data_IF_376846176659
#
_entry.id   IF_376846176659
#
_cell.length_a   1.000
_cell.length_b   1.000
_cell.length_c   1.000
_cell.angle_alpha   90.00
_cell.angle_beta   90.00
_cell.angle_gamma   90.00
#
_symmetry.space_group_name_H-M   'P 1'
#
loop_
_entity.id
_entity.type
_entity.pdbx_description
1 polymer ?
#
# COMPACT_ATOMS: atom_id res chain seq x y z
N UNK A 1 9.07 -2.06 21.37
CA UNK A 1 10.33 -1.63 19.73
C UNK A 1 9.45 -0.99 18.77
N UNK A 2 8.39 -1.02 18.33
CA UNK A 2 7.69 -0.82 17.41
C UNK A 2 7.47 1.26 16.84
N UNK A 3 7.63 1.73 18.06
CA UNK A 3 7.21 3.16 18.39
C UNK A 3 8.36 3.95 17.81
N UNK A 4 9.68 3.47 17.78
CA UNK A 4 11.11 4.10 17.87
C UNK A 4 11.26 4.08 16.04
N UNK A 5 10.75 3.28 15.65
CA UNK A 5 11.00 2.78 13.76
C UNK A 5 10.26 4.16 12.94
N UNK A 6 8.75 4.66 13.26
CA UNK A 6 8.40 5.01 12.60
C UNK A 6 8.82 6.79 12.97
N UNK A 7 9.33 6.99 13.71
CA UNK A 7 10.26 8.17 14.12
C UNK A 7 11.61 8.67 12.91
N UNK A 8 11.70 7.49 13.16
CA UNK A 8 13.23 8.06 11.96
C UNK A 8 13.09 7.75 10.82
N UNK A 9 12.02 6.86 10.15
CA UNK A 9 11.60 6.85 8.57
C UNK A 9 10.67 8.16 8.24
N UNK A 10 10.17 8.65 9.52
CA UNK A 10 9.43 10.11 9.42
C UNK A 10 10.38 11.42 8.54
N UNK A 11 11.33 10.80 9.73
CA UNK A 11 12.77 11.89 10.00
C UNK A 11 13.41 11.58 7.78
N UNK A 12 13.45 10.81 8.09
CA UNK A 12 14.18 10.23 6.36
C UNK A 12 13.23 10.78 5.11
N UNK A 13 11.33 10.78 5.28
CA UNK A 13 10.86 11.16 4.46
C UNK A 13 10.79 12.74 4.46
N UNK A 14 10.68 13.74 5.45
CA UNK A 14 11.07 15.24 5.33
C UNK A 14 12.15 15.02 4.53
N UNK A 15 12.65 14.64 5.19
CA UNK A 15 14.23 14.84 3.87
C UNK A 15 14.53 14.68 2.71
N UNK A 16 13.53 13.56 2.08
CA UNK A 16 13.19 13.48 0.86
C UNK A 16 12.73 14.21 0.32
N UNK A 17 11.55 15.10 1.15
CA UNK A 17 10.78 15.94 0.76
C UNK A 17 11.82 17.47 0.25
N UNK A 18 12.37 17.51 0.96
CA UNK A 18 13.51 18.94 1.21
C UNK A 18 14.83 18.63 0.31
N UNK A 19 14.91 19.71 -0.80
CA UNK A 19 16.29 19.11 -1.15
C UNK A 19 17.40 19.98 -0.42
N UNK A 20 17.13 21.06 0.32
CA UNK A 20 18.20 21.68 1.20
C UNK A 20 18.34 20.76 2.27
N UNK A 21 19.67 21.12 2.60
CA UNK A 21 20.28 20.64 4.22
C UNK A 21 19.44 21.11 5.30
N UNK A 22 18.69 20.15 6.15
CA UNK A 22 17.82 20.53 7.06
C UNK A 22 18.62 20.37 8.53
N UNK A 23 18.19 21.28 9.88
CA UNK A 23 19.08 21.13 10.84
C UNK A 23 17.53 20.66 11.77
N UNK A 24 18.26 20.24 13.05
CA UNK A 24 17.33 19.61 13.91
C UNK A 24 15.87 20.24 14.23
N UNK A 25 16.35 21.97 14.45
CA UNK A 25 14.93 22.35 15.08
C UNK A 25 14.09 22.58 13.87
N UNK A 26 14.42 22.72 12.74
CA UNK A 26 13.36 22.40 11.45
C UNK A 26 13.17 21.34 11.46
N UNK A 27 13.75 20.34 11.38
CA UNK A 27 13.00 18.72 11.44
C UNK A 27 12.42 18.62 12.48
N UNK A 28 12.63 19.22 13.53
CA UNK A 28 11.13 18.76 14.80
C UNK A 28 9.90 19.73 14.75
N UNK A 29 9.98 20.87 14.34
CA UNK A 29 8.61 22.15 13.70
C UNK A 29 8.12 20.95 12.78
N UNK A 30 8.47 20.23 11.74
CA UNK A 30 8.05 19.44 10.53
C UNK A 30 7.57 17.84 11.22
N UNK A 31 7.97 17.49 12.06
CA UNK A 31 7.24 16.24 12.64
C UNK A 31 6.35 16.44 13.30
N UNK A 32 6.58 17.55 13.92
CA UNK A 32 5.75 18.12 15.42
C UNK A 32 4.39 18.73 14.53
N UNK A 33 4.42 18.84 13.04
CA UNK A 33 2.80 18.71 12.34
C UNK A 33 2.85 17.53 12.07
N UNK A 34 3.46 16.95 11.56
CA UNK A 34 3.24 15.32 11.06
C UNK A 34 2.63 14.21 12.14
N UNK A 35 2.45 14.94 13.82
CA UNK A 35 1.86 14.33 14.98
C UNK A 35 3.31 13.56 15.54
N UNK A 36 4.46 13.87 15.34
CA UNK A 36 5.47 13.17 16.17
C UNK A 36 6.33 14.58 16.73
N UNK A 37 5.88 14.75 18.15
CA UNK A 37 6.49 15.65 19.03
C UNK A 37 7.50 15.41 19.83
N UNK A 38 9.10 15.70 19.27
CA UNK A 38 10.00 15.23 19.74
C UNK A 38 10.64 17.00 20.51
N UNK A 39 12.14 16.85 20.87
CA UNK A 39 12.35 18.29 21.42
C UNK A 39 13.84 18.36 19.80
N UNK A 40 14.40 19.17 20.02
CA UNK A 40 15.74 19.49 18.83
C UNK A 40 16.31 18.30 19.69
N UNK A 41 17.17 18.41 20.27
CA UNK A 41 17.96 17.10 21.06
C UNK A 41 17.52 16.11 20.41
N UNK A 42 16.62 15.46 20.69
CA UNK A 42 16.19 13.55 20.58
C UNK A 42 16.50 13.86 19.00
N UNK A 43 15.98 14.80 17.99
CA UNK A 43 16.20 14.74 16.59
C UNK A 43 17.37 14.55 16.66
N UNK A 44 18.50 15.69 17.34
CA UNK A 44 19.53 15.73 16.50
C UNK A 44 20.33 14.05 17.64
N UNK A 45 19.68 13.52 18.17
CA UNK A 45 20.12 11.85 18.52
C UNK A 45 19.90 11.20 17.33
N UNK A 46 18.37 11.08 16.97
CA UNK A 46 17.89 10.51 15.89
C UNK A 46 19.04 10.78 14.36
N UNK A 47 18.91 12.31 14.13
CA UNK A 47 19.78 12.39 12.91
C UNK A 47 21.93 11.98 13.19
N UNK A 48 22.03 11.37 14.67
CA UNK A 48 23.80 11.06 14.62
C UNK A 48 23.17 9.53 14.15
N UNK A 49 21.92 8.75 14.53
CA UNK A 49 21.61 7.45 14.15
C UNK A 49 21.95 7.27 12.86
N UNK A 50 21.20 8.16 12.38
CA UNK A 50 21.31 8.22 10.80
C UNK A 50 22.09 8.57 9.90
N UNK A 51 23.37 9.26 10.43
CA UNK A 51 24.22 8.83 9.76
C UNK A 51 25.79 8.42 10.24
N UNK A 52 25.01 7.33 11.27
CA UNK A 52 25.92 6.42 11.64
C UNK A 52 25.20 5.03 10.59
N UNK A 53 23.89 4.97 10.28
CA UNK A 53 23.45 4.16 9.16
C UNK A 53 23.67 4.05 7.90
N UNK A 54 24.38 5.20 7.63
CA UNK A 54 24.88 6.15 6.24
C UNK A 54 23.39 6.40 5.38
N UNK A 55 22.21 6.78 6.03
CA UNK A 55 20.88 6.89 5.56
C UNK A 55 20.95 8.56 5.14
N UNK A 56 21.93 9.28 6.26
CA UNK A 56 22.25 11.09 5.92
C UNK A 56 23.78 11.02 5.87
N UNK A 57 24.17 12.45 5.18
CA UNK A 57 25.23 12.77 5.50
C UNK A 57 25.24 14.58 5.97
N UNK A 58 26.01 15.10 6.82
CA UNK A 58 26.13 15.97 7.61
C UNK A 58 26.80 17.16 6.59
N UNK A 59 26.23 18.67 6.24
CA UNK A 59 26.39 19.14 5.32
C UNK A 59 26.82 20.45 6.06
N UNK A 60 28.20 20.29 6.46
CA UNK A 60 28.71 21.44 7.44
C UNK A 60 27.69 22.08 8.90
N UNK A 61 27.54 23.14 8.89
CA UNK A 61 26.35 23.50 9.73
C UNK A 61 24.54 24.03 9.12
N UNK A 62 24.61 23.73 7.69
CA UNK A 62 23.46 23.83 7.71
C UNK A 62 22.64 22.42 7.98
N UNK A 63 23.48 21.43 7.52
CA UNK A 63 22.30 20.56 8.20
C UNK A 63 22.27 18.89 7.70
N UNK A 64 21.78 17.96 7.58
CA UNK A 64 21.59 17.18 7.10
C UNK A 64 20.82 16.71 5.78
N UNK A 65 21.77 16.00 4.59
CA UNK A 65 20.59 15.66 3.87
C UNK A 65 20.33 14.21 3.23
N UNK A 66 19.54 13.40 2.59
CA UNK A 66 19.62 12.22 2.08
C UNK A 66 20.43 11.53 1.52
N UNK A 67 21.23 10.70 1.86
CA UNK A 67 22.06 9.54 0.74
C UNK A 67 21.43 8.77 -0.03
N UNK A 68 21.70 8.49 -1.18
CA UNK A 68 21.47 7.70 -1.81
C UNK A 68 20.41 6.00 -1.45
N UNK A 69 21.23 5.68 -0.09
CA UNK A 69 21.35 4.91 0.46
C UNK A 69 20.26 4.99 1.45
N UNK A 70 20.16 6.16 2.38
CA UNK A 70 18.87 6.77 2.70
C UNK A 70 16.90 6.91 1.75
N UNK A 71 17.26 7.05 0.63
CA UNK A 71 16.04 6.87 -0.36
C UNK A 71 15.48 5.88 -0.50
N UNK A 72 16.53 5.04 -1.13
CA UNK A 72 16.16 3.53 -1.42
C UNK A 72 15.20 2.55 0.47
N UNK A 73 16.01 3.08 1.61
CA UNK A 73 15.61 3.13 2.80
C UNK A 73 13.85 3.35 3.01
N UNK A 74 13.68 4.81 2.83
CA UNK A 74 12.58 5.58 2.51
C UNK A 74 11.41 4.91 1.52
N UNK A 75 12.10 4.21 0.44
CA UNK A 75 11.42 3.35 -0.25
C UNK A 75 10.85 2.01 0.32
N UNK A 76 11.33 1.20 0.75
CA UNK A 76 11.33 0.02 1.43
C UNK A 76 10.22 0.64 2.33
N UNK A 77 10.32 1.53 3.28
CA UNK A 77 9.75 1.77 4.57
C UNK A 77 8.34 1.92 4.04
N UNK A 78 8.09 2.52 2.82
CA UNK A 78 6.58 2.88 2.20
C UNK A 78 6.09 1.94 2.02
N UNK A 79 6.41 0.41 0.80
CA UNK A 79 6.36 -1.23 1.13
C UNK A 79 5.37 -1.41 2.30
N UNK A 80 5.83 -1.07 3.67
CA UNK A 80 5.21 -1.88 4.94
C UNK A 80 3.91 -1.10 5.10
N UNK A 81 3.96 0.06 4.89
CA UNK A 81 2.92 1.13 5.45
C UNK A 81 1.80 0.77 4.04
N UNK A 82 1.79 0.73 2.97
CA UNK A 82 0.90 0.03 1.49
C UNK A 82 0.75 -1.27 2.35
N UNK A 83 1.64 -1.88 2.59
CA UNK A 83 1.14 -3.62 3.23
C UNK A 83 -0.10 -3.10 4.21
N UNK A 84 0.18 -2.38 4.59
CA UNK A 84 -0.59 -2.29 6.66
C UNK A 84 -2.48 -1.98 5.64
N UNK A 85 -2.29 -0.90 4.88
CA UNK A 85 -3.24 -0.36 4.18
C UNK A 85 -4.13 -1.86 3.31
N UNK A 86 -3.63 -1.94 2.35
CA UNK A 86 -4.22 -3.00 1.81
C UNK A 86 -4.87 -4.42 2.97
N UNK A 87 -4.14 -4.83 4.00
CA UNK A 87 -4.74 -5.54 4.61
C UNK A 87 -5.75 -4.88 5.48
N UNK A 88 -5.84 -3.65 6.52
CA UNK A 88 -6.72 -3.09 6.73
C UNK A 88 -8.22 -3.39 5.82
N UNK A 89 -7.71 -2.82 4.27
CA UNK A 89 -9.15 -3.23 3.08
C UNK A 89 -9.61 -4.49 3.65
N UNK A 90 -8.75 -5.38 3.36
CA UNK A 90 -9.19 -6.59 3.20
C UNK A 90 -10.00 -7.30 4.16
N UNK A 91 -9.68 -7.14 5.71
CA UNK A 91 -9.90 -7.04 6.62
C UNK A 91 -11.62 -6.23 6.99
N UNK A 92 -11.51 -5.61 6.51
CA UNK A 92 -13.54 -4.71 6.11
C UNK A 92 -13.94 -5.22 5.13
N UNK A 93 -13.53 -5.79 4.16
CA UNK A 93 -14.21 -6.24 3.12
C UNK A 93 -14.67 -7.79 3.57
N UNK A 94 -13.67 -8.81 4.16
CA UNK A 94 -14.11 -9.92 5.00
C UNK A 94 -15.05 -9.61 6.29
N UNK A 95 -15.08 -8.53 6.91
CA UNK A 95 -16.28 -8.20 7.74
C UNK A 95 -17.55 -7.86 7.59
N UNK A 96 -17.45 -7.28 6.18
CA UNK A 96 -18.61 -6.88 5.66
C UNK A 96 -19.43 -8.28 4.46
N UNK A 97 -18.95 -9.02 4.39
CA UNK A 97 -19.25 -10.36 4.07
C UNK A 97 -20.44 -10.84 4.91
N UNK A 98 -21.70 -11.25 4.65
CA UNK A 98 -22.96 -12.18 4.77
C UNK A 98 -23.26 -13.06 4.16
N UNK A 99 -22.47 -13.33 3.73
CA UNK A 99 -22.75 -14.88 2.84
C UNK A 99 -22.84 -16.13 3.91
N UNK A 100 -23.80 -16.59 3.18
CA UNK A 100 -24.83 -18.10 4.07
C UNK A 100 -24.30 -19.08 3.17
N UNK A 101 -23.43 -20.16 3.69
CA UNK A 101 -23.19 -20.98 2.19
C UNK A 101 -24.58 -22.56 2.53
N UNK A 102 -25.23 -22.42 3.57
CA UNK A 102 -26.69 -22.93 3.83
C UNK A 102 -27.86 -22.68 2.42
N UNK A 103 -27.97 -21.12 2.64
CA UNK A 103 -29.02 -20.63 1.56
C UNK A 103 -28.33 -20.45 0.70
N UNK A 104 -27.06 -20.10 0.04
CA UNK A 104 -26.42 -19.61 -0.70
C UNK A 104 -26.41 -18.17 -1.08
N UNK A 105 -27.06 -17.09 0.07
CA UNK A 105 -27.82 -16.18 -0.30
C UNK A 105 -26.43 -14.67 0.81
N UNK A 106 -26.52 -13.81 0.59
CA UNK A 106 -25.72 -12.91 1.22
C UNK A 106 -24.78 -12.04 0.23
N UNK A 107 -24.19 -11.08 1.09
CA UNK A 107 -23.13 -10.11 0.23
C UNK A 107 -21.50 -10.84 0.29
N UNK A 108 -21.20 -10.70 -0.82
CA UNK A 108 -19.34 -11.31 -1.01
C UNK A 108 -18.70 -9.86 -1.74
N UNK A 109 -17.67 -10.59 -1.10
CA UNK A 109 -16.49 -9.26 -1.93
C UNK A 109 -16.53 -10.32 -3.52
N UNK A 110 -16.14 -9.80 -3.80
CA UNK A 110 -15.82 -9.93 -5.51
C UNK A 110 -14.54 -9.62 -6.60
N UNK A 111 -13.98 -9.65 -7.76
CA UNK A 111 -13.11 -9.38 -7.76
C UNK A 111 -13.71 -9.22 -9.88
N UNK A 112 -13.30 -7.36 -10.22
CA UNK A 112 -13.97 -7.20 -11.63
C UNK A 112 -12.71 -7.26 -12.50
N UNK A 113 -12.66 -8.61 -13.23
CA UNK A 113 -11.56 -8.21 -14.56
C UNK A 113 -12.14 -7.45 -15.34
N UNK A 114 -11.41 -6.72 -16.30
CA UNK A 114 -12.11 -6.01 -17.28
C UNK A 114 -11.26 -6.17 -18.86
N UNK A 115 -12.08 -6.80 -19.67
CA UNK A 115 -11.57 -7.53 -21.22
C UNK A 115 -11.96 -6.85 -22.06
N UNK A 116 -11.09 -6.55 -22.92
CA UNK A 116 -11.64 -5.86 -24.33
C UNK A 116 -12.79 -6.64 -24.80
N UNK A 117 -14.04 -6.45 -25.24
CA UNK A 117 -15.15 -7.70 -25.90
C UNK A 117 -14.39 -8.46 -27.21
N UNK A 118 -13.46 -8.14 -27.98
CA UNK A 118 -12.97 -8.97 -28.48
C UNK A 118 -12.16 -9.97 -28.43
N UNK A 119 -12.09 -10.16 -26.81
CA UNK A 119 -11.04 -10.83 -26.41
C UNK A 119 -11.69 -11.65 -24.87
N UNK A 120 -13.11 -11.54 -25.22
CA UNK A 120 -14.15 -12.28 -23.79
C UNK A 120 -13.78 -13.57 -24.01
N UNK A 121 -13.99 -14.09 -25.76
CA UNK A 121 -14.33 -15.42 -25.75
C UNK A 121 -12.82 -16.48 -25.20
N UNK A 122 -11.87 -15.68 -25.37
CA UNK A 122 -10.61 -16.46 -24.60
C UNK A 122 -10.55 -16.07 -23.58
N UNK A 123 -11.00 -15.00 -22.77
CA UNK A 123 -10.91 -14.95 -21.25
C UNK A 123 -11.81 -15.71 -20.54
N UNK A 124 -12.85 -16.55 -21.40
CA UNK A 124 -14.14 -17.22 -20.60
C UNK A 124 -13.46 -18.32 -20.98
N UNK A 125 -12.82 -18.41 -21.90
CA UNK A 125 -12.24 -19.75 -21.88
C UNK A 125 -11.14 -20.47 -21.10
N UNK A 126 -10.45 -19.61 -20.62
CA UNK A 126 -9.02 -19.68 -19.30
C UNK A 126 -9.85 -19.80 -18.15
N UNK A 127 -10.82 -19.10 -18.11
CA UNK A 127 -12.17 -18.94 -16.75
C UNK A 127 -12.36 -20.64 -16.00
N UNK A 128 -12.69 -21.54 -17.71
CA UNK A 128 -13.40 -22.69 -17.49
C UNK A 128 -12.49 -23.32 -17.26
N UNK A 129 -11.14 -23.42 -17.93
CA UNK A 129 -10.47 -24.61 -18.17
C UNK A 129 -9.84 -24.78 -16.30
N UNK A 130 -9.67 -23.00 -15.72
CA UNK A 130 -9.28 -22.79 -14.15
C UNK A 130 -10.52 -23.90 -13.37
N UNK A 131 -11.76 -23.60 -13.59
CA UNK A 131 -12.92 -24.16 -12.99
C UNK A 131 -12.83 -25.71 -13.66
N UNK A 132 -12.56 -25.87 -14.37
CA UNK A 132 -12.55 -27.52 -14.67
C UNK A 132 -11.18 -28.29 -13.94
N UNK A 133 -10.33 -27.34 -13.76
CA UNK A 133 -8.80 -28.04 -13.05
C UNK A 133 -9.09 -27.94 -10.86
N UNK A 134 -10.00 -27.66 -11.15
CA UNK A 134 -10.89 -27.31 -9.48
C UNK A 134 -9.78 -26.41 -8.73
N UNK A 135 -8.61 -25.01 -9.47
CA UNK A 135 -7.84 -24.50 -8.74
C UNK A 135 -8.12 -23.61 -8.02
N UNK A 136 -9.78 -23.09 -8.00
CA UNK A 136 -10.18 -22.10 -7.43
C UNK A 136 -11.19 -22.64 -6.21
N UNK A 137 -11.61 -21.16 -5.45
CA UNK A 137 -12.13 -21.65 -4.43
C UNK A 137 -13.80 -21.85 -4.44
N UNK A 138 -14.11 -20.94 -5.80
CA UNK A 138 -15.65 -20.94 -5.76
C UNK A 138 -15.41 -21.07 -7.76
N UNK A 139 -16.26 -21.78 -8.03
CA UNK A 139 -16.05 -22.46 -9.06
C UNK A 139 -16.73 -21.67 -10.52
N UNK A 140 -17.59 -20.20 -10.30
CA UNK A 140 -18.45 -19.72 -10.82
C UNK A 140 -18.15 -17.82 -11.45
N UNK A 141 -17.90 -17.49 -12.36
CA UNK A 141 -18.07 -16.15 -12.87
C UNK A 141 -19.61 -15.87 -13.84
N UNK A 142 -19.48 -14.32 -13.36
CA UNK A 142 -20.58 -13.77 -14.41
C UNK A 142 -19.82 -12.63 -15.48
N UNK A 143 -20.21 -12.61 -16.69
CA UNK A 143 -19.85 -11.33 -17.33
C UNK A 143 -21.06 -10.31 -17.53
N UNK A 144 -20.61 -9.08 -16.96
CA UNK A 144 -21.20 -7.85 -16.89
C UNK A 144 -21.18 -7.02 -18.22
N UNK A 145 -21.76 -6.12 -18.52
CA UNK A 145 -21.84 -4.93 -19.28
C UNK A 145 -22.31 -3.93 -18.81
N UNK A 146 -23.20 -3.85 -17.78
CA UNK A 146 -23.55 -2.94 -17.12
C UNK A 146 -22.43 -2.34 -15.49
N UNK A 147 -21.47 -1.83 -15.43
CA UNK A 147 -20.75 -1.31 -14.61
C UNK A 147 -20.20 -0.13 -14.85
N UNK A 148 -20.55 1.36 -13.95
CA UNK A 148 -20.02 2.50 -14.58
C UNK A 148 -18.38 2.40 -14.67
N UNK A 149 -17.65 1.38 -13.89
CA UNK A 149 -16.12 1.04 -14.09
C UNK A 149 -15.25 0.53 -15.50
N UNK A 150 -16.80 0.02 -16.60
CA UNK A 150 -15.85 -1.02 -17.06
C UNK A 150 -16.20 0.06 -18.48
N UNK A 151 -15.35 0.79 -19.32
CA UNK A 151 -15.16 1.32 -20.53
C UNK A 151 -15.46 0.94 -21.53
N UNK A 152 -15.88 2.02 -22.67
CA UNK A 152 -16.51 1.14 -23.92
C UNK A 152 -16.06 0.37 -24.54
N UNK A 153 -16.39 -0.64 -25.30
CA UNK A 153 -16.07 -1.49 -25.98
C UNK A 153 -14.81 -2.41 -25.59
N UNK A 154 -15.56 -2.72 -23.88
CA UNK A 154 -14.75 -3.93 -23.18
C UNK A 154 -15.79 -4.80 -22.19
N UNK A 155 -15.95 -5.68 -21.85
CA UNK A 155 -16.99 -6.67 -21.03
C UNK A 155 -16.07 -6.91 -20.03
N UNK A 156 -16.78 -6.63 -18.32
CA UNK A 156 -16.60 -7.13 -17.16
C UNK A 156 -16.62 -8.58 -16.60
N UNK A 157 -16.07 -9.60 -16.28
CA UNK A 157 -16.03 -10.65 -15.66
C UNK A 157 -16.10 -10.62 -13.97
N UNK A 158 -17.01 -10.99 -13.63
CA UNK A 158 -17.41 -10.84 -11.88
C UNK A 158 -16.67 -12.24 -11.21
N UNK A 159 -15.80 -12.64 -10.33
CA UNK A 159 -15.63 -13.27 -9.93
C UNK A 159 -15.39 -13.87 -8.38
N UNK A 160 -15.69 -14.48 -7.69
CA UNK A 160 -16.02 -14.08 -6.16
C UNK A 160 -14.66 -14.25 -5.23
N UNK A 161 -14.64 -13.25 -4.79
CA UNK A 161 -13.23 -13.31 -3.69
C UNK A 161 -13.12 -14.15 -2.55
N UNK A 162 -11.79 -15.08 -2.53
CA UNK A 162 -11.37 -15.72 -1.29
C UNK A 162 -11.77 -15.38 0.02
N UNK A 163 -11.76 -14.00 0.19
CA UNK A 163 -12.08 -13.15 1.42
C UNK A 163 -13.26 -13.36 1.58
N UNK A 164 -14.62 -13.89 1.02
CA UNK A 164 -15.72 -13.55 0.99
C UNK A 164 -15.83 -14.56 2.51
#
# INVERSE_FOLDING_TARGET
MIRTERKYIEILRILKEHREPMGAKRLSELMAERGFVLSDRAVQYYLRYLDEMGFTEKVGNMGRILTPYGKEETESALVGDRIGFIISKLERLAFRSTFDPETGTGDVAYNLSIVPEERLPDAMKAFNEVIAAKCGFFSSYRVIDRDPRIPPGSAGIMSICSIT
#
